data_IF_394893202461
#
_entry.id   IF_394893202461
#
_cell.length_a   1.000
_cell.length_b   1.000
_cell.length_c   1.000
_cell.angle_alpha   90.00
_cell.angle_beta   90.00
_cell.angle_gamma   90.00
#
_symmetry.space_group_name_H-M   'P 1'
#
loop_
_entity.id
_entity.type
_entity.pdbx_description
1 polymer ?
#
# COMPACT_ATOMS: atom_id res chain seq x y z
N UNK A 1 -4.30 20.29 -17.75
CA UNK A 1 -3.76 19.96 -19.12
C UNK A 1 -2.68 18.47 -18.98
N UNK A 2 -1.43 18.77 -18.06
CA UNK A 2 -0.47 17.63 -18.01
C UNK A 2 -1.02 16.70 -16.93
N UNK A 3 -1.44 16.86 -15.63
CA UNK A 3 -1.92 15.59 -14.80
C UNK A 3 -3.32 14.90 -15.02
N UNK A 4 -3.96 15.61 -15.72
CA UNK A 4 -4.86 14.77 -16.46
C UNK A 4 -4.91 13.86 -17.80
N UNK A 5 -3.61 14.52 -18.57
CA UNK A 5 -3.18 13.38 -19.51
C UNK A 5 -2.09 12.16 -18.79
N UNK A 6 -1.28 12.72 -17.65
CA UNK A 6 -0.70 11.36 -16.86
C UNK A 6 -1.45 10.65 -16.30
N UNK A 7 -2.96 10.75 -15.51
CA UNK A 7 -3.81 10.22 -14.86
C UNK A 7 -3.94 9.30 -16.21
N UNK A 8 -4.22 9.60 -17.32
CA UNK A 8 -4.67 8.71 -18.48
C UNK A 8 -4.26 7.73 -18.59
N UNK A 9 -2.69 8.23 -18.75
CA UNK A 9 -1.57 7.46 -19.54
C UNK A 9 -1.43 6.51 -18.16
N UNK A 10 -1.35 6.57 -17.33
CA UNK A 10 -1.20 5.95 -16.08
C UNK A 10 -2.37 4.55 -15.82
N UNK A 11 -3.52 5.28 -16.12
CA UNK A 11 -4.86 4.38 -16.09
C UNK A 11 -5.37 3.99 -17.19
N UNK A 12 -4.89 4.80 -18.51
CA UNK A 12 -5.51 4.50 -19.58
C UNK A 12 -5.19 2.74 -20.68
N UNK A 13 -4.27 2.09 -20.45
CA UNK A 13 -4.01 0.91 -20.62
C UNK A 13 -3.52 -0.08 -19.65
N UNK A 14 -4.12 -1.59 -19.78
CA UNK A 14 -3.42 -2.38 -18.65
C UNK A 14 -1.91 -2.06 -18.37
N UNK A 15 -0.83 -2.02 -19.44
CA UNK A 15 0.11 -2.12 -19.24
C UNK A 15 0.76 -1.10 -18.45
N UNK A 16 0.24 0.27 -18.81
CA UNK A 16 0.37 1.31 -17.72
C UNK A 16 -0.11 1.26 -16.28
N UNK A 17 -1.72 0.38 -15.88
CA UNK A 17 -1.84 0.07 -15.01
C UNK A 17 -0.79 -0.58 -13.84
N UNK A 18 -0.50 -1.54 -14.41
CA UNK A 18 0.63 -2.74 -13.89
C UNK A 18 2.09 -1.97 -14.02
N UNK A 19 2.36 -1.00 -15.26
CA UNK A 19 3.69 -0.84 -14.68
C UNK A 19 3.63 0.67 -13.61
N UNK A 20 2.89 1.35 -13.24
CA UNK A 20 2.66 2.45 -12.11
C UNK A 20 2.40 1.68 -11.06
N UNK A 21 1.87 0.67 -10.57
CA UNK A 21 1.40 -0.22 -9.69
C UNK A 21 2.93 -1.08 -9.44
N UNK A 22 3.63 -1.15 -9.80
CA UNK A 22 4.77 -1.94 -9.59
C UNK A 22 5.84 -0.99 -8.95
N UNK A 23 6.16 0.22 -9.82
CA UNK A 23 6.36 1.33 -9.27
C UNK A 23 6.22 1.67 -8.36
N UNK A 24 5.33 2.41 -8.02
CA UNK A 24 4.70 2.79 -6.85
C UNK A 24 4.56 2.02 -5.54
N UNK A 25 4.24 0.25 -5.75
CA UNK A 25 4.28 -0.26 -4.69
C UNK A 25 6.06 -0.41 -3.86
N UNK A 26 6.95 -0.66 -5.48
CA UNK A 26 8.65 -0.65 -4.77
C UNK A 26 8.87 0.29 -4.00
N UNK A 27 8.20 1.79 -4.38
CA UNK A 27 9.13 2.70 -3.81
C UNK A 27 8.14 3.17 -2.62
N UNK A 28 7.10 2.70 -2.04
CA UNK A 28 6.52 2.37 -0.83
C UNK A 28 7.09 1.56 -0.48
N UNK A 29 7.58 -0.19 -0.71
CA UNK A 29 8.47 -1.08 0.28
C UNK A 29 9.58 -0.75 0.24
N UNK A 30 10.24 0.14 -0.85
CA UNK A 30 11.84 0.79 -0.56
C UNK A 30 11.76 1.62 0.72
N UNK A 31 10.79 3.05 0.67
CA UNK A 31 10.29 3.59 1.70
C UNK A 31 10.41 3.37 3.16
N UNK A 32 9.45 2.14 2.92
CA UNK A 32 9.17 1.62 4.31
C UNK A 32 10.74 1.33 4.75
N UNK A 33 11.07 0.18 4.09
CA UNK A 33 11.92 -0.57 4.95
C UNK A 33 13.12 0.74 4.96
N UNK A 34 13.60 1.31 4.18
CA UNK A 34 14.71 2.48 4.44
C UNK A 34 14.24 3.37 5.65
N UNK A 35 12.66 3.70 6.03
CA UNK A 35 12.39 4.16 6.96
C UNK A 35 12.78 3.38 8.68
N UNK A 36 13.29 2.03 8.00
CA UNK A 36 12.88 1.11 9.39
C UNK A 36 11.70 1.53 10.30
N UNK A 37 10.32 1.43 9.08
CA UNK A 37 9.42 1.14 9.56
C UNK A 37 8.45 -0.29 9.61
N UNK A 38 8.97 -1.24 8.28
CA UNK A 38 9.05 -2.34 8.23
C UNK A 38 10.07 -3.40 7.97
N UNK A 39 10.24 -4.66 8.70
CA UNK A 39 11.22 -5.47 8.03
C UNK A 39 11.36 -5.81 6.11
N UNK A 40 12.09 -6.68 6.58
CA UNK A 40 12.34 -7.28 5.08
C UNK A 40 11.41 -7.47 4.65
N UNK A 41 11.01 -8.80 4.93
CA UNK A 41 9.76 -9.58 4.76
C UNK A 41 8.50 -8.96 4.58
N UNK A 42 8.21 -7.80 6.22
CA UNK A 42 7.06 -7.26 5.63
C UNK A 42 7.42 -6.17 4.66
N UNK A 43 8.47 -5.89 4.12
CA UNK A 43 8.79 -5.17 2.88
C UNK A 43 8.11 -5.53 1.44
N UNK A 44 8.22 -7.15 1.23
CA UNK A 44 8.34 -7.77 0.42
C UNK A 44 6.46 -7.89 0.21
N UNK A 45 5.47 -8.18 1.67
CA UNK A 45 4.27 -8.56 1.77
C UNK A 45 3.76 -7.25 1.53
N UNK A 46 4.55 -5.50 1.79
CA UNK A 46 3.95 -4.86 1.68
C UNK A 46 4.21 -4.23 -0.05
N UNK A 47 4.93 -4.91 -0.59
CA UNK A 47 4.89 -4.46 -2.25
C UNK A 47 3.75 -5.29 -2.75
N UNK A 48 3.36 -6.40 -2.52
CA UNK A 48 2.44 -7.07 -2.76
C UNK A 48 0.60 -6.87 -2.45
N UNK A 49 0.96 -6.23 -1.46
CA UNK A 49 -0.45 -5.30 -1.00
C UNK A 49 -0.54 -4.40 -1.65
N UNK A 50 0.43 -3.23 -1.80
CA UNK A 50 0.58 -2.37 -2.55
C UNK A 50 0.21 -2.34 -4.13
N UNK A 51 0.67 -3.68 -4.68
CA UNK A 51 0.61 -4.20 -6.47
C UNK A 51 -0.54 -4.22 -6.53
N UNK A 52 -1.51 -4.90 -5.81
CA UNK A 52 -3.00 -5.19 -5.99
C UNK A 52 -3.31 -4.08 -5.52
N UNK A 53 -3.39 -3.43 -4.60
CA UNK A 53 -4.64 -2.25 -4.67
C UNK A 53 -4.61 -0.64 -5.18
N UNK A 54 -3.27 -0.75 -6.23
CA UNK A 54 -3.16 -0.16 -6.83
C UNK A 54 -3.28 -0.28 -8.13
N UNK A 55 -3.17 -2.04 -8.27
CA UNK A 55 -3.84 -2.09 -9.59
C UNK A 55 -5.30 -2.22 -9.69
N UNK A 56 -6.13 -2.67 -9.00
CA UNK A 56 -7.47 -2.88 -8.91
C UNK A 56 -7.88 -1.40 -8.55
N UNK A 57 -7.17 -0.01 -7.29
CA UNK A 57 -7.73 0.64 -7.14
C UNK A 57 -7.03 1.90 -7.76
N UNK A 58 -6.25 2.20 -8.79
CA UNK A 58 -5.22 3.08 -9.16
C UNK A 58 -4.61 3.89 -8.41
N UNK A 59 -4.46 5.08 -8.24
CA UNK A 59 -3.75 5.98 -7.78
C UNK A 59 -4.53 6.08 -6.22
N UNK A 60 -5.78 5.93 -6.19
CA UNK A 60 -6.71 6.63 -4.93
C UNK A 60 -6.95 5.24 -4.00
N UNK A 61 -6.36 3.97 -4.63
CA UNK A 61 -6.19 2.88 -3.59
C UNK A 61 -4.62 3.12 -3.44
N UNK A 62 -4.00 3.10 -4.16
CA UNK A 62 -2.87 3.41 -3.38
C UNK A 62 -2.39 4.56 -2.41
N UNK A 63 -2.89 5.87 -2.60
CA UNK A 63 -2.53 6.73 -1.61
C UNK A 63 -3.74 6.41 -0.20
N UNK A 64 -4.65 6.09 -0.43
CA UNK A 64 -5.10 5.54 1.13
C UNK A 64 -4.56 4.44 1.88
N UNK A 65 -3.72 3.29 1.44
CA UNK A 65 -2.93 2.12 1.43
C UNK A 65 -1.62 3.33 2.12
N UNK A 66 -0.94 3.81 1.46
CA UNK A 66 0.08 4.73 1.63
C UNK A 66 -0.34 5.93 3.34
N UNK A 67 -1.45 6.17 3.08
CA UNK A 67 -1.86 6.95 4.31
C UNK A 67 -1.78 6.24 5.43
N UNK A 68 -2.78 5.13 5.26
CA UNK A 68 -3.16 4.36 6.02
C UNK A 68 -1.28 4.36 6.89
N UNK A 69 -0.55 3.40 6.07
CA UNK A 69 0.91 3.23 6.05
C UNK A 69 1.77 4.13 7.50
N UNK A 70 1.61 5.63 6.75
CA UNK A 70 2.41 6.40 7.29
C UNK A 70 1.64 7.12 8.45
N UNK A 71 0.16 6.60 8.87
CA UNK A 71 -0.32 7.16 9.86
C UNK A 71 0.09 6.11 10.91
N UNK A 72 -0.41 4.96 10.62
CA UNK A 72 0.29 3.55 11.43
C UNK A 72 1.62 3.90 11.80
N UNK A 73 2.97 3.54 11.30
CA UNK A 73 4.48 3.84 11.18
C UNK A 73 4.50 4.99 12.25
N UNK A 74 3.92 6.13 12.43
CA UNK A 74 3.81 7.37 13.20
C UNK A 74 3.62 7.01 15.10
N UNK A 75 2.39 6.71 14.87
CA UNK A 75 1.63 5.78 15.79
C UNK A 75 2.74 5.17 16.57
N UNK A 76 2.87 3.86 15.87
CA UNK A 76 4.00 2.70 16.27
C UNK A 76 5.03 3.09 16.97
N UNK A 77 5.88 4.24 16.21
CA UNK A 77 7.09 4.88 16.69
C UNK A 77 7.05 5.98 18.50
N UNK A 78 5.78 6.46 18.09
CA UNK A 78 5.18 7.39 19.30
C UNK A 78 5.44 6.64 20.47
N UNK A 79 4.68 5.33 20.16
CA UNK A 79 4.02 4.43 21.64
C UNK A 79 5.11 3.21 21.88
N UNK A 80 6.88 2.91 20.94
CA UNK A 80 7.28 2.49 21.20
C UNK A 80 8.14 2.04 22.44
N UNK A 81 8.17 3.23 22.99
CA UNK A 81 8.89 3.33 24.59
C UNK A 81 7.36 2.28 25.34
N UNK A 82 6.26 2.33 25.37
CA UNK A 82 5.38 2.08 26.06
C UNK A 82 5.34 -0.01 25.79
N UNK A 83 5.32 0.04 24.26
CA UNK A 83 5.57 -1.55 23.94
C UNK A 83 6.53 -2.32 24.04
N UNK A 84 7.84 -1.76 24.12
CA UNK A 84 9.28 -2.75 24.21
C UNK A 84 9.05 -3.67 26.01
N UNK A 85 8.57 -3.15 26.64
CA UNK A 85 8.24 -4.03 27.91
C UNK A 85 6.91 -5.22 27.77
N UNK A 86 6.34 -5.15 26.65
CA UNK A 86 4.63 -6.15 26.90
C UNK A 86 5.04 -6.95 25.74
N UNK A 87 6.17 -6.79 24.88
CA UNK A 87 5.83 -7.49 23.05
C UNK A 87 7.16 -8.57 23.22
N UNK A 88 6.85 -9.69 23.36
CA UNK A 88 7.90 -10.68 23.44
C UNK A 88 8.83 -10.90 22.00
N UNK A 89 8.07 -10.30 20.51
CA UNK A 89 8.64 -10.64 19.78
C UNK A 89 8.99 -8.83 19.08
N UNK A 90 8.99 -8.34 19.88
CA UNK A 90 9.45 -6.40 19.51
C UNK A 90 10.96 -6.11 18.87
N UNK A 91 10.83 -6.32 17.78
CA UNK A 91 12.11 -5.91 17.23
C UNK A 91 12.24 -4.28 17.81
N UNK A 92 12.92 -3.88 17.94
CA UNK A 92 13.98 -2.36 18.18
C UNK A 92 13.73 -1.58 17.01
N UNK A 93 12.82 -0.23 17.53
CA UNK A 93 12.00 0.67 16.54
C UNK A 93 11.09 0.31 15.88
N UNK A 94 10.23 -0.43 16.76
CA UNK A 94 9.01 -0.60 15.95
C UNK A 94 8.36 -1.10 14.55
N UNK A 95 9.69 -1.57 14.05
CA UNK A 95 9.54 -2.62 12.90
C UNK A 95 8.13 -3.60 12.41
N UNK A 96 7.02 -2.92 11.54
CA UNK A 96 6.08 -4.33 11.07
C UNK A 96 7.02 -5.36 10.54
N UNK A 97 6.42 -6.79 11.22
CA UNK A 97 6.45 -7.91 9.97
C UNK A 97 5.78 -8.10 9.39
N UNK A 98 5.84 -9.40 8.41
CA UNK A 98 5.12 -9.79 7.50
C UNK A 98 3.76 -10.07 8.01
N UNK A 99 3.53 -10.77 9.61
CA UNK A 99 2.26 -11.35 9.79
C UNK A 99 1.24 -10.37 10.17
N UNK A 100 2.15 -8.63 10.56
CA UNK A 100 1.55 -7.74 10.74
C UNK A 100 0.66 -6.56 9.43
N UNK A 101 1.63 -6.97 8.77
CA UNK A 101 1.65 -6.06 7.38
C UNK A 101 0.41 -7.01 6.66
N UNK A 102 0.26 -8.04 6.43
CA UNK A 102 -0.66 -9.11 6.19
C UNK A 102 -2.17 -8.35 6.75
N UNK A 103 -2.11 -9.50 8.00
CA UNK A 103 -3.35 -8.77 9.08
C UNK A 103 -3.86 -7.43 8.85
N UNK A 104 -2.86 -6.06 8.60
CA UNK A 104 -3.65 -4.88 8.39
C UNK A 104 -3.83 -4.88 6.83
N UNK A 105 -3.02 -5.30 6.38
CA UNK A 105 -3.23 -4.40 4.79
C UNK A 105 -4.30 -6.03 3.50
N UNK A 106 -4.03 -6.78 3.94
CA UNK A 106 -5.03 -7.75 3.21
C UNK A 106 -6.06 -7.81 2.95
N UNK A 107 -7.00 -7.16 3.88
CA UNK A 107 -8.03 -7.38 4.02
C UNK A 107 -8.70 -5.51 3.40
N UNK A 108 -7.84 -5.04 3.48
CA UNK A 108 -8.38 -3.49 2.14
C UNK A 108 -8.25 -4.45 0.83
N UNK A 109 -6.80 -5.25 0.44
CA UNK A 109 -6.17 -5.38 -0.81
C UNK A 109 -7.68 -6.39 -1.21
N UNK A 110 -8.08 -7.19 -0.01
CA UNK A 110 -9.13 -8.15 -1.06
C UNK A 110 -10.75 -7.37 -0.74
N UNK A 111 -10.93 -5.99 -0.28
CA UNK A 111 -12.06 -5.56 -0.31
C UNK A 111 -12.05 -4.96 -1.96
N UNK A 112 -10.93 -4.05 -2.30
CA UNK A 112 -10.73 -3.28 -3.15
C UNK A 112 -10.49 -4.26 -4.53
N UNK A 113 -10.22 -5.61 -4.67
CA UNK A 113 -9.96 -6.72 -5.69
C UNK A 113 -11.61 -7.33 -5.76
N UNK A 114 -12.03 -7.52 -4.33
CA UNK A 114 -13.41 -7.79 -5.01
C UNK A 114 -14.53 -6.64 -5.01
N UNK A 115 -14.50 -5.96 -4.59
CA UNK A 115 -15.11 -4.42 -5.57
C UNK A 115 -14.67 -4.49 -7.22
N UNK A 116 -13.37 -4.54 -7.23
CA UNK A 116 -13.14 -4.43 -8.82
C UNK A 116 -13.98 -5.39 -9.55
N UNK A 117 -13.37 -7.13 -9.28
CA UNK A 117 -14.39 -7.83 -10.01
C UNK A 117 -15.81 -7.52 -9.71
N UNK A 118 -16.95 -7.07 -8.78
CA UNK A 118 -17.81 -7.17 -8.37
C UNK A 118 -18.73 -5.78 -9.95
N UNK A 119 -17.35 -5.12 -9.90
CA UNK A 119 -17.93 -4.12 -10.83
C UNK A 119 -17.81 -4.31 -12.59
N UNK A 120 -17.02 -5.22 -12.76
CA UNK A 120 -17.05 -5.64 -14.16
C UNK A 120 -16.91 -4.84 -14.98
N UNK A 121 -15.72 -4.79 -15.00
CA UNK A 121 -15.01 -3.78 -16.51
C UNK A 121 -15.48 -2.05 -16.39
N UNK A 122 -16.67 -2.08 -15.64
CA UNK A 122 -16.77 -0.72 -15.48
C UNK A 122 -15.76 0.27 -14.77
N UNK A 123 -14.76 0.53 -15.72
CA UNK A 123 -13.77 1.72 -15.30
C UNK A 123 -14.03 3.24 -14.85
N UNK A 124 -15.42 3.18 -13.91
CA UNK A 124 -15.79 4.60 -13.61
C UNK A 124 -14.95 5.37 -12.76
N UNK A 125 -13.73 4.74 -11.96
CA UNK A 125 -12.95 5.09 -10.79
C UNK A 125 -12.01 6.00 -11.82
N UNK A 126 -11.38 5.82 -12.87
CA UNK A 126 -10.84 6.55 -13.33
C UNK A 126 -11.68 7.39 -14.45
N UNK A 127 -12.50 7.93 -14.31
CA UNK A 127 -12.92 9.33 -15.88
C UNK A 127 -13.45 10.05 -15.35
N UNK A 128 -13.77 10.23 -13.51
CA UNK A 128 -14.60 11.35 -12.80
C UNK A 128 -13.12 12.70 -12.62
N UNK A 129 -12.64 13.06 -13.21
CA UNK A 129 -11.70 13.77 -13.19
C UNK A 129 -10.64 13.82 -15.07
#
# INVERSE_FOLDING_TARGET
PNLTLFCSMVTGTLAGRVGSSVLLSLLMAAYGYKKKAVSMDGAVAGFVVGMFSCLFGGLRGFFVLFMFFVSSSKLTKFKEFIKKDIEHEHKKGGQRNIVQVAANGFVGCVCITAFALSIGDRQTWTEYL
#
